data_IF_680289163257
#
_entry.id   IF_680289163257
#
_cell.length_a   1.000
_cell.length_b   1.000
_cell.length_c   1.000
_cell.angle_alpha   90.00
_cell.angle_beta   90.00
_cell.angle_gamma   90.00
#
_symmetry.space_group_name_H-M   'P 1'
#
loop_
_entity.id
_entity.type
_entity.pdbx_description
1 polymer ?
#
# COMPACT_ATOMS: atom_id res chain seq x y z
N UNK A 1 18.43 11.33 5.05
CA UNK A 1 16.91 11.59 5.46
C UNK A 1 16.05 10.58 5.97
N UNK A 2 15.07 9.77 6.82
CA UNK A 2 14.53 9.30 7.11
C UNK A 2 13.28 9.65 6.47
N UNK A 3 11.94 8.93 5.54
CA UNK A 3 10.79 9.38 4.86
C UNK A 3 10.03 8.78 5.76
N UNK A 4 8.99 10.12 6.10
CA UNK A 4 7.98 10.32 7.53
C UNK A 4 6.88 9.66 6.43
N UNK A 5 6.23 8.46 6.93
CA UNK A 5 5.23 7.46 6.49
C UNK A 5 4.18 7.58 7.22
N UNK A 6 2.71 8.34 7.14
CA UNK A 6 1.52 7.89 7.96
C UNK A 6 0.82 6.87 6.94
N UNK A 7 1.07 5.67 7.78
CA UNK A 7 0.14 4.68 7.60
C UNK A 7 -1.52 4.41 8.07
N UNK A 8 -2.53 4.73 7.38
CA UNK A 8 -3.64 4.67 7.47
C UNK A 8 -4.72 3.33 7.70
N UNK A 9 -5.42 3.04 8.69
CA UNK A 9 -5.74 1.54 8.69
C UNK A 9 -4.42 0.58 9.15
N UNK A 10 -3.60 0.66 10.31
CA UNK A 10 -2.60 0.31 10.46
C UNK A 10 -2.26 -1.14 11.01
N UNK A 11 -3.68 -1.49 11.71
CA UNK A 11 -4.05 -1.81 12.50
C UNK A 11 -4.73 -3.20 11.72
N UNK A 12 -5.38 -3.08 10.77
CA UNK A 12 -5.61 -3.94 9.59
C UNK A 12 -5.15 -5.02 9.04
N UNK A 13 -5.66 -5.82 8.35
CA UNK A 13 -4.90 -7.02 7.74
C UNK A 13 -3.75 -6.83 6.89
N UNK A 14 -4.00 -5.73 5.73
CA UNK A 14 -2.93 -5.21 5.35
C UNK A 14 -2.39 -4.54 6.05
N UNK A 15 -3.04 -3.37 6.52
CA UNK A 15 -1.79 -2.12 7.82
C UNK A 15 -0.85 -3.06 8.85
N UNK A 16 -1.25 -4.17 9.11
CA UNK A 16 -0.42 -4.94 10.26
C UNK A 16 0.71 -5.66 8.81
N UNK A 17 0.86 -6.35 7.93
CA UNK A 17 1.48 -6.92 6.65
C UNK A 17 2.72 -5.71 6.24
N UNK A 18 2.00 -4.07 6.37
CA UNK A 18 3.03 -3.27 5.93
C UNK A 18 3.52 -2.39 7.20
N UNK A 19 3.12 -3.08 8.24
CA UNK A 19 3.71 -2.06 9.41
C UNK A 19 4.75 -3.53 9.91
N UNK A 20 5.14 -4.39 10.05
CA UNK A 20 5.74 -5.36 10.02
C UNK A 20 6.97 -5.48 8.96
N UNK A 21 6.64 -5.41 7.95
CA UNK A 21 7.13 -4.80 6.45
C UNK A 21 8.80 -3.48 6.70
N UNK A 22 7.82 -2.64 7.33
CA UNK A 22 8.67 -1.02 7.10
C UNK A 22 9.25 -0.80 8.71
N UNK A 23 9.03 -1.64 9.70
CA UNK A 23 9.47 -1.66 10.86
C UNK A 23 11.46 -2.70 10.53
N UNK A 24 11.06 -2.96 9.46
CA UNK A 24 12.72 -4.02 9.13
C UNK A 24 13.39 -2.92 8.63
N UNK A 25 13.71 -1.73 8.31
CA UNK A 25 13.61 -0.39 7.57
C UNK A 25 13.68 0.91 8.55
N UNK A 26 14.14 0.77 9.58
CA UNK A 26 13.96 1.84 10.22
C UNK A 26 15.13 3.09 9.93
N UNK A 27 16.14 2.33 9.35
CA UNK A 27 16.85 3.69 8.25
C UNK A 27 16.22 4.69 7.34
N UNK A 28 15.38 3.98 6.41
CA UNK A 28 14.42 4.42 5.50
C UNK A 28 13.16 5.00 5.95
N UNK A 29 12.47 4.71 7.25
CA UNK A 29 11.41 4.95 7.25
C UNK A 29 11.07 5.14 8.81
N UNK A 30 10.43 6.22 9.00
CA UNK A 30 9.89 7.49 10.16
C UNK A 30 8.63 6.72 10.49
N UNK A 31 7.89 5.84 10.76
CA UNK A 31 6.33 5.18 10.14
C UNK A 31 5.42 5.66 11.74
N UNK A 32 4.50 7.00 11.55
CA UNK A 32 3.42 7.01 11.99
C UNK A 32 1.96 5.95 11.62
N UNK A 33 1.59 5.66 12.45
CA UNK A 33 0.44 4.57 13.01
C UNK A 33 -0.84 5.20 12.99
N UNK A 34 -1.90 5.16 12.11
CA UNK A 34 -3.16 5.72 12.41
C UNK A 34 -4.42 4.68 12.27
N UNK A 35 -4.66 4.43 13.29
CA UNK A 35 -5.72 3.47 13.57
C UNK A 35 -7.10 3.77 14.48
N UNK A 36 -8.80 3.43 13.96
CA UNK A 36 -9.46 4.01 14.85
C UNK A 36 -10.19 2.75 15.67
N UNK A 37 -10.03 1.55 15.13
CA UNK A 37 -10.56 0.63 15.07
C UNK A 37 -10.28 -0.34 16.30
N UNK A 38 -10.91 -1.03 17.49
CA UNK A 38 -10.79 -1.18 18.61
C UNK A 38 -9.70 -2.53 18.15
N UNK A 39 -9.89 -3.15 17.54
CA UNK A 39 -9.71 -4.80 17.11
C UNK A 39 -8.17 -4.25 16.40
N UNK A 40 -8.50 -2.80 15.40
CA UNK A 40 -6.85 -2.61 14.90
C UNK A 40 -5.39 -1.93 16.26
N UNK A 41 -6.65 -1.20 16.73
CA UNK A 41 -5.85 -0.56 18.22
C UNK A 41 -4.98 -1.89 18.60
N UNK A 42 -6.04 -2.84 18.97
CA UNK A 42 -5.70 -4.01 19.45
C UNK A 42 -4.23 -4.08 18.72
N UNK A 43 -4.13 -4.94 18.01
CA UNK A 43 -3.45 -5.77 16.86
C UNK A 43 -1.93 -4.66 16.86
N UNK A 44 -2.22 -3.51 16.78
CA UNK A 44 -1.04 -2.60 17.32
C UNK A 44 -0.31 -2.97 18.57
N UNK A 45 -1.07 -2.79 19.48
CA UNK A 45 -0.83 -3.27 20.72
C UNK A 45 -0.05 -4.14 21.06
N UNK A 46 -0.19 -4.90 20.12
CA UNK A 46 0.09 -6.52 20.41
C UNK A 46 1.63 -6.60 19.50
N UNK A 47 1.80 -5.25 18.93
CA UNK A 47 3.45 -5.23 18.05
C UNK A 47 4.22 -4.37 18.81
N UNK A 48 3.63 -3.54 20.12
CA UNK A 48 4.21 -2.67 21.16
C UNK A 48 3.93 -1.33 20.25
N UNK A 49 3.08 -0.66 19.55
CA UNK A 49 2.92 0.49 18.74
C UNK A 49 1.86 0.98 19.73
N UNK A 50 1.61 2.25 19.69
CA UNK A 50 0.96 3.16 19.84
C UNK A 50 0.42 3.96 18.68
N UNK A 51 -1.23 3.69 18.61
CA UNK A 51 -1.42 4.50 17.23
C UNK A 51 -0.77 6.22 17.91
N UNK A 52 -0.68 7.11 16.16
CA UNK A 52 -0.79 8.12 16.21
C UNK A 52 -1.56 9.18 15.99
N UNK A 53 -2.07 10.49 16.28
CA UNK A 53 -3.29 11.26 16.18
C UNK A 53 -3.00 11.40 14.31
N UNK A 54 -4.27 11.32 13.97
CA UNK A 54 -4.41 11.10 12.10
C UNK A 54 -3.97 12.64 11.87
N UNK A 55 -4.14 13.98 12.38
CA UNK A 55 -3.55 15.26 12.38
C UNK A 55 -2.31 15.27 12.57
N UNK A 56 -1.81 14.96 13.32
CA UNK A 56 -0.27 14.75 13.83
C UNK A 56 0.45 14.26 12.41
N UNK A 57 -0.06 12.80 12.04
CA UNK A 57 0.52 11.85 11.12
C UNK A 57 0.67 12.62 9.89
N UNK A 58 -1.13 13.08 9.32
CA UNK A 58 -1.15 13.94 8.05
C UNK A 58 0.02 15.48 7.86
N UNK A 59 0.12 15.91 9.01
CA UNK A 59 0.65 17.16 8.54
C UNK A 59 2.70 17.35 8.47
N UNK A 60 2.48 15.79 8.92
CA UNK A 60 4.26 15.60 8.79
C UNK A 60 4.83 14.88 7.49
N UNK A 61 3.68 13.39 6.97
CA UNK A 61 4.02 13.13 6.23
C UNK A 61 4.64 13.21 5.00
N UNK A 62 5.45 12.34 4.30
CA UNK A 62 6.41 12.68 3.09
C UNK A 62 5.49 11.72 1.94
N UNK A 63 4.64 11.13 2.62
CA UNK A 63 3.76 9.66 2.23
C UNK A 63 3.07 9.26 2.71
N UNK A 64 1.76 8.87 2.63
CA UNK A 64 0.39 8.88 2.99
C UNK A 64 -0.02 7.38 2.20
N UNK A 65 -0.06 6.49 3.30
CA UNK A 65 -0.60 4.74 2.61
C UNK A 65 -1.89 4.68 3.48
N UNK A 66 -2.85 4.29 2.02
CA UNK A 66 -4.15 3.61 2.15
C UNK A 66 -5.17 2.42 2.42
N UNK A 67 -4.32 1.89 3.62
CA UNK A 67 -4.60 0.47 4.05
C UNK A 67 -6.06 0.63 4.40
N UNK A 68 -6.79 0.91 3.74
CA UNK A 68 -8.36 1.13 4.04
C UNK A 68 -9.16 0.39 2.67
N UNK A 69 -10.70 0.22 3.77
CA UNK A 69 -11.73 -0.47 2.89
C UNK A 69 -12.00 0.62 2.13
N UNK A 70 -11.94 -0.04 0.46
CA UNK A 70 -12.06 1.03 -0.64
C UNK A 70 -13.51 1.81 -0.47
N UNK A 71 -14.85 1.40 0.17
CA UNK A 71 -15.57 2.43 0.68
C UNK A 71 -15.61 3.23 1.45
N UNK A 72 -14.23 3.44 1.80
CA UNK A 72 -14.20 4.16 2.51
C UNK A 72 -12.75 5.57 2.16
N UNK A 73 -12.18 5.15 1.30
CA UNK A 73 -11.15 6.04 0.52
C UNK A 73 -11.56 7.06 0.36
N UNK A 74 -12.58 7.32 -0.87
CA UNK A 74 -13.16 8.16 -1.17
C UNK A 74 -13.45 9.53 0.14
N UNK A 75 -14.27 8.93 1.10
CA UNK A 75 -14.30 10.28 2.29
C UNK A 75 -13.19 10.20 3.50
N UNK A 76 -12.25 9.65 3.39
CA UNK A 76 -11.33 9.51 4.28
C UNK A 76 -10.12 10.24 3.36
N UNK A 77 -10.23 10.08 1.89
CA UNK A 77 -9.13 11.88 1.54
C UNK A 77 -9.48 13.04 1.32
N UNK A 78 -10.99 12.91 1.18
CA UNK A 78 -11.52 14.26 1.58
C UNK A 78 -11.12 14.70 2.37
N UNK A 79 -10.85 14.32 3.72
CA UNK A 79 -10.08 15.11 5.20
C UNK A 79 -9.26 14.92 4.88
N UNK A 80 -8.18 14.10 4.54
CA UNK A 80 -6.71 14.04 4.69
C UNK A 80 -6.06 14.87 3.62
N UNK A 81 -6.20 15.02 2.46
CA UNK A 81 -5.59 15.31 1.49
C UNK A 81 -5.26 16.79 1.76
N UNK A 82 -6.58 17.51 1.81
CA UNK A 82 -6.24 19.01 2.14
C UNK A 82 -5.06 19.58 3.17
N UNK A 83 -4.82 18.10 4.30
CA UNK A 83 -3.86 18.11 5.11
C UNK A 83 -2.43 18.19 5.01
N UNK A 84 -2.28 17.68 4.15
CA UNK A 84 -0.65 16.93 3.38
C UNK A 84 0.05 18.46 2.98
N UNK A 85 1.28 18.39 3.40
CA UNK A 85 2.41 19.41 2.75
C UNK A 85 2.57 18.87 0.95
N UNK A 86 3.22 20.39 0.68
CA UNK A 86 3.05 19.98 -1.00
C UNK A 86 4.13 19.20 -1.11
N UNK A 87 4.34 18.20 -2.35
CA UNK A 87 5.03 17.27 -2.72
C UNK A 87 4.85 15.88 -2.05
N UNK A 88 3.99 15.86 -1.05
CA UNK A 88 3.52 14.69 -0.54
C UNK A 88 3.39 13.40 -1.86
N UNK A 89 3.19 12.21 -1.15
CA UNK A 89 2.52 10.58 -2.09
C UNK A 89 1.41 10.61 -1.39
N UNK A 90 0.84 10.09 -2.06
CA UNK A 90 -0.55 9.29 -1.58
C UNK A 90 -0.61 8.39 -2.20
N UNK A 91 -0.42 7.09 -1.72
CA UNK A 91 -0.19 5.51 -2.25
C UNK A 91 -1.45 4.78 -1.94
N UNK A 92 -2.51 4.96 -3.03
CA UNK A 92 -3.39 3.84 -2.89
C UNK A 92 -2.79 1.93 -2.86
N UNK A 93 -3.50 1.29 -2.63
CA UNK A 93 -3.10 -0.29 -1.92
C UNK A 93 -4.20 -1.02 -3.41
N UNK A 94 -5.25 -0.42 -4.15
CA UNK A 94 -5.60 -0.93 -5.27
C UNK A 94 -6.36 0.15 -5.88
N UNK A 95 -6.35 0.09 -7.39
CA UNK A 95 -6.78 0.88 -8.37
C UNK A 95 -8.36 1.55 -8.49
N UNK A 96 -9.11 1.10 -7.45
CA UNK A 96 -10.73 1.28 -7.68
C UNK A 96 -11.04 2.42 -7.33
N UNK A 97 -10.49 3.05 -6.30
CA UNK A 97 -10.60 4.43 -6.30
C UNK A 97 -9.82 5.52 -6.61
N UNK A 98 -8.78 5.19 -7.49
CA UNK A 98 -7.97 5.61 -7.64
C UNK A 98 -8.75 6.14 -9.40
N UNK A 99 -9.52 5.01 -10.29
CA UNK A 99 -9.63 4.61 -11.58
C UNK A 99 -11.47 5.68 -11.53
N UNK A 100 -12.14 5.16 -10.30
CA UNK A 100 -13.49 5.90 -10.10
C UNK A 100 -13.62 7.39 -9.73
N UNK A 101 -12.13 8.12 -9.68
CA UNK A 101 -12.12 9.40 -9.88
C UNK A 101 -12.57 9.70 -7.80
N UNK A 102 -13.08 8.92 -7.20
CA UNK A 102 -13.49 9.67 -5.77
C UNK A 102 -12.48 10.61 -4.99
N UNK A 103 -11.04 9.75 -5.09
CA UNK A 103 -10.01 10.73 -4.38
C UNK A 103 -9.84 12.65 -4.92
N UNK A 104 -9.97 13.28 -3.96
CA UNK A 104 -9.54 14.74 -4.33
C UNK A 104 -8.18 14.43 -4.94
N UNK A 105 -7.88 15.27 -6.27
CA UNK A 105 -6.81 15.17 -6.87
C UNK A 105 -6.47 16.64 -6.75
N UNK A 106 -4.80 17.03 -6.06
CA UNK A 106 -4.25 18.27 -5.90
C UNK A 106 -2.78 18.23 -6.42
N UNK A 107 -2.67 19.31 -7.38
CA UNK A 107 -1.54 19.39 -8.35
C UNK A 107 -0.33 19.29 -8.25
N UNK A 108 -0.42 19.68 -6.66
CA UNK A 108 1.28 19.88 -5.74
C UNK A 108 1.32 18.46 -5.22
N UNK A 109 0.85 17.53 -5.04
CA UNK A 109 0.47 15.98 -4.80
C UNK A 109 0.78 14.80 -5.90
N UNK A 110 1.80 13.92 -5.50
CA UNK A 110 1.97 12.46 -5.83
C UNK A 110 1.02 11.79 -6.13
N UNK A 111 0.46 10.84 -6.76
CA UNK A 111 -0.43 9.86 -6.35
C UNK A 111 -0.03 8.31 -6.92
N UNK A 112 0.14 7.52 -6.47
CA UNK A 112 0.55 6.79 -6.50
C UNK A 112 0.13 4.87 -6.29
N UNK A 113 -0.33 4.28 -6.97
CA UNK A 113 -1.31 3.29 -7.04
C UNK A 113 -0.43 2.16 -6.86
N UNK A 114 -0.56 0.72 -5.98
CA UNK A 114 0.17 -0.12 -5.79
C UNK A 114 -0.29 -1.24 -5.33
N UNK A 115 -0.70 -2.61 -6.01
CA UNK A 115 -0.99 -4.01 -5.48
C UNK A 115 -0.59 -4.89 -6.10
N UNK A 116 -0.24 -5.87 -4.87
CA UNK A 116 0.21 -6.91 -5.35
C UNK A 116 -0.33 -8.15 -5.96
N UNK A 117 0.53 -8.99 -6.65
CA UNK A 117 -0.28 -10.23 -7.28
C UNK A 117 0.40 -11.05 -6.73
N UNK A 118 -0.68 -12.15 -6.96
CA UNK A 118 -0.54 -13.86 -5.78
C UNK A 118 1.15 -14.56 -5.84
N UNK A 119 1.63 -14.78 -5.60
CA UNK A 119 2.53 -15.70 -5.46
C UNK A 119 2.20 -16.50 -6.74
N UNK A 120 3.40 -16.97 -8.28
CA UNK A 120 3.43 -17.34 -8.70
C UNK A 120 2.91 -19.15 -8.38
N UNK A 121 1.84 -19.79 -9.20
CA UNK A 121 1.39 -21.23 -9.23
C UNK A 121 2.58 -22.08 -9.53
N UNK A 122 3.45 -21.70 -10.44
CA UNK A 122 4.57 -22.43 -10.68
C UNK A 122 5.98 -21.41 -10.29
N UNK A 123 6.56 -22.06 -9.43
CA UNK A 123 7.33 -21.11 -8.86
C UNK A 123 8.98 -22.17 -8.33
N UNK A 124 10.13 -21.40 -8.24
CA UNK A 124 11.40 -22.48 -7.49
C UNK A 124 11.16 -22.13 -6.03
N UNK A 125 9.94 -21.92 -5.49
CA UNK A 125 10.11 -21.43 -3.56
C UNK A 125 11.02 -23.50 -3.43
N UNK A 126 11.67 -23.11 -2.24
CA UNK A 126 12.10 -24.20 -1.98
C UNK A 126 11.83 -24.46 -0.11
N UNK A 127 11.04 -23.78 0.85
CA UNK A 127 10.83 -24.09 2.05
C UNK A 127 9.59 -24.25 1.91
N UNK A 128 9.38 -25.00 2.91
CA UNK A 128 8.07 -25.28 2.77
C UNK A 128 6.62 -24.17 3.21
N UNK A 129 6.87 -23.50 3.76
CA UNK A 129 6.83 -21.87 4.39
C UNK A 129 6.13 -21.20 2.87
N UNK A 130 7.36 -20.96 2.22
CA UNK A 130 6.98 -20.29 0.63
C UNK A 130 5.83 -20.84 0.14
N UNK A 131 6.33 -22.33 -0.56
CA UNK A 131 5.23 -23.33 -1.05
C UNK A 131 4.01 -23.26 -0.43
N UNK A 132 3.68 -23.02 0.74
CA UNK A 132 2.00 -22.98 2.11
C UNK A 132 1.49 -21.11 1.86
N UNK A 133 2.77 -19.98 1.06
CA UNK A 133 2.54 -19.02 1.12
C UNK A 133 1.36 -18.74 -0.52
N UNK A 134 0.39 -19.36 -0.39
CA UNK A 134 -0.54 -19.41 -1.46
C UNK A 134 -0.85 -17.87 -1.76
N UNK A 135 -0.91 -16.93 -0.68
CA UNK A 135 -1.57 -15.09 -0.75
C UNK A 135 -0.42 -14.13 -0.80
N UNK A 136 1.20 -14.53 -0.71
CA UNK A 136 1.87 -13.92 -0.43
C UNK A 136 2.03 -13.31 1.23
N UNK A 137 3.03 -12.70 1.41
CA UNK A 137 3.76 -11.74 2.18
C UNK A 137 3.83 -12.53 3.52
N UNK A 138 4.32 -13.61 3.36
CA UNK A 138 5.04 -14.41 4.64
C UNK A 138 6.73 -14.74 4.26
N UNK A 139 6.84 -15.59 3.10
CA UNK A 139 7.75 -15.80 2.19
C UNK A 139 8.11 -16.17 1.28
N UNK A 140 6.98 -16.52 0.15
CA UNK A 140 7.09 -16.55 -1.20
C UNK A 140 7.16 -15.44 -1.74
N UNK A 141 8.16 -15.48 -2.79
CA UNK A 141 8.36 -14.03 -3.71
C UNK A 141 6.91 -14.19 -4.43
N UNK A 142 6.77 -13.07 -4.48
CA UNK A 142 5.69 -12.33 -6.19
C UNK A 142 6.02 -11.08 -6.42
N UNK A 143 5.15 -11.00 -7.40
CA UNK A 143 5.10 -9.57 -8.51
C UNK A 143 4.36 -8.60 -7.62
N UNK A 144 4.21 -7.48 -8.21
CA UNK A 144 3.63 -6.23 -7.85
C UNK A 144 3.32 -5.51 -8.68
N UNK A 145 2.27 -4.96 -9.13
CA UNK A 145 2.09 -3.66 -10.29
C UNK A 145 2.07 -2.41 -9.80
N UNK A 146 2.26 -1.44 -10.39
CA UNK A 146 2.40 -0.11 -9.83
C UNK A 146 2.17 0.89 -10.98
N UNK A 147 1.51 2.52 -10.59
CA UNK A 147 0.77 3.09 -11.40
C UNK A 147 1.53 4.11 -10.87
N UNK A 148 2.28 5.46 -11.61
CA UNK A 148 2.36 6.79 -11.22
C UNK A 148 1.34 7.25 -11.86
N UNK A 149 -0.13 7.78 -11.15
CA UNK A 149 -1.12 8.37 -11.98
C UNK A 149 -1.23 9.78 -11.72
N UNK A 150 -0.73 10.26 -10.63
CA UNK A 150 -0.37 12.19 -10.73
C UNK A 150 1.02 12.26 -10.04
N UNK A 151 2.00 12.69 -10.52
CA UNK A 151 3.19 13.33 -10.06
C UNK A 151 4.53 13.69 -11.25
N UNK A 152 5.53 13.89 -10.86
CA UNK A 152 6.80 14.02 -11.16
C UNK A 152 7.27 12.80 -11.55
N UNK A 153 7.34 12.56 -12.95
CA UNK A 153 8.12 11.11 -13.62
C UNK A 153 9.44 10.97 -12.28
N UNK A 154 10.26 11.53 -11.78
CA UNK A 154 11.24 11.39 -10.89
C UNK A 154 10.42 10.86 -9.53
N UNK A 155 9.11 10.90 -9.22
CA UNK A 155 8.56 10.10 -8.25
C UNK A 155 8.17 8.63 -8.04
N UNK A 156 8.57 8.40 -9.45
CA UNK A 156 7.88 6.67 -9.45
C UNK A 156 9.22 6.09 -8.83
N UNK A 157 10.34 6.25 -8.67
CA UNK A 157 11.62 5.77 -7.97
C UNK A 157 11.18 5.46 -6.55
N UNK A 158 10.59 6.62 -5.74
CA UNK A 158 10.28 7.03 -4.63
C UNK A 158 9.03 5.81 -4.53
N UNK A 159 8.21 5.99 -4.94
CA UNK A 159 6.74 4.86 -5.16
C UNK A 159 7.46 3.64 -5.18
N UNK A 160 8.38 2.97 -5.98
CA UNK A 160 8.50 1.71 -6.38
C UNK A 160 9.69 1.11 -5.12
N UNK A 161 10.46 1.57 -5.01
CA UNK A 161 11.06 1.62 -3.56
C UNK A 161 9.96 1.40 -2.06
N UNK A 162 8.75 2.15 -1.56
CA UNK A 162 7.94 1.92 -1.05
C UNK A 162 7.18 1.14 -1.21
N UNK A 163 6.63 0.62 -2.24
CA UNK A 163 5.81 -0.66 -2.97
C UNK A 163 6.68 -2.16 -2.68
N UNK A 164 8.08 -1.89 -3.52
CA UNK A 164 8.52 -3.11 -2.56
C UNK A 164 9.04 -3.20 -1.15
N UNK A 165 9.01 -2.31 -0.29
CA UNK A 165 9.32 -2.67 0.79
C UNK A 165 8.02 -3.00 1.77
N UNK A 166 6.99 -2.70 1.39
CA UNK A 166 5.75 -2.66 1.95
C UNK A 166 4.94 -4.07 1.72
N UNK A 167 5.66 -4.60 0.50
CA UNK A 167 4.91 -5.69 -0.03
C UNK A 167 6.28 -6.93 0.15
N UNK A 168 7.08 -6.75 0.62
CA UNK A 168 8.68 -7.30 -0.04
C UNK A 168 7.76 -8.90 1.09
N UNK A 169 8.49 -10.30 0.60
CA UNK A 169 9.49 -10.47 -0.70
C UNK A 169 8.76 -10.29 -2.10
N UNK A 170 9.51 -8.89 -2.97
CA UNK A 170 8.96 -8.63 -3.81
C UNK A 170 9.99 -9.33 -5.19
N UNK A 171 9.53 -9.91 -6.27
CA UNK A 171 10.23 -10.24 -7.01
C UNK A 171 10.50 -8.66 -8.23
N UNK A 172 9.50 -8.23 -9.07
CA UNK A 172 9.32 -7.37 -10.07
C UNK A 172 8.24 -6.66 -9.55
N UNK A 173 8.27 -5.00 -10.10
CA UNK A 173 7.36 -4.04 -10.22
C UNK A 173 7.11 -3.79 -11.19
N UNK A 174 6.00 -4.44 -11.89
CA UNK A 174 5.85 -3.77 -13.34
C UNK A 174 4.61 -2.75 -13.58
N UNK A 175 5.41 -1.76 -13.97
CA UNK A 175 4.67 -0.52 -14.30
C UNK A 175 3.61 -0.35 -15.37
N UNK A 176 2.28 0.10 -15.01
CA UNK A 176 1.14 -0.16 -15.60
C UNK A 176 0.37 1.21 -15.38
N UNK A 177 -0.38 1.80 -16.44
CA UNK A 177 -1.64 2.92 -15.85
C UNK A 177 -2.55 2.37 -14.64
N UNK A 178 -3.23 3.34 -14.27
CA UNK A 178 -4.18 2.77 -13.28
C UNK A 178 -5.66 2.48 -13.82
N UNK A 179 -5.81 2.94 -15.69
CA UNK A 179 -6.75 2.05 -16.18
C UNK A 179 -6.87 0.45 -16.21
N UNK A 180 -4.88 -0.09 -16.68
CA UNK A 180 -4.51 -1.11 -16.99
C UNK A 180 -4.88 -2.05 -15.88
N UNK A 181 -4.38 -1.24 -14.43
CA UNK A 181 -4.67 -2.26 -13.34
C UNK A 181 -6.54 -2.32 -13.10
N UNK A 182 -6.63 -2.09 -13.06
CA UNK A 182 -8.06 -1.80 -12.65
C UNK A 182 -9.47 -2.55 -13.86
N UNK A 183 -8.83 -3.09 -15.12
CA UNK A 183 -9.53 -3.66 -16.07
C UNK A 183 -8.66 -5.22 -15.90
N UNK A 184 -7.67 -5.35 -16.13
CA UNK A 184 -6.68 -6.48 -15.85
C UNK A 184 -6.94 -7.03 -14.70
N UNK A 185 -6.84 -7.17 -13.49
CA UNK A 185 -6.67 -7.03 -12.23
C UNK A 185 -8.31 -7.99 -11.75
N UNK A 186 -9.40 -7.56 -11.94
CA UNK A 186 -10.50 -8.30 -12.15
C UNK A 186 -10.85 -9.39 -13.08
N UNK A 187 -10.58 -8.89 -14.17
CA UNK A 187 -10.57 -9.98 -15.19
C UNK A 187 -9.68 -10.96 -15.21
N UNK A 188 -8.41 -11.15 -14.82
CA UNK A 188 -7.51 -12.13 -14.36
C UNK A 188 -7.50 -12.67 -13.70
N UNK A 189 -7.56 -11.67 -12.57
CA UNK A 189 -7.44 -12.20 -11.01
C UNK A 189 -8.34 -13.06 -10.72
N UNK A 190 -9.39 -12.34 -10.71
CA UNK A 190 -10.69 -12.84 -9.85
C UNK A 190 -11.19 -13.76 -10.67
N UNK A 191 -11.61 -13.20 -12.23
CA UNK A 191 -13.00 -14.31 -12.60
C UNK A 191 -11.80 -15.43 -13.47
N UNK A 192 -10.45 -15.27 -14.32
CA UNK A 192 -10.02 -16.04 -14.91
C UNK A 192 -9.61 -16.98 -14.39
N UNK A 193 -8.40 -16.72 -12.87
CA UNK A 193 -7.57 -17.69 -12.54
C UNK A 193 -8.91 -18.26 -11.43
N UNK A 194 -10.10 -18.04 -10.85
CA UNK A 194 -10.89 -18.27 -10.45
C UNK A 194 -12.00 -19.25 -10.86
N UNK A 195 -12.08 -19.19 -11.95
CA UNK A 195 -12.92 -20.68 -13.02
C UNK A 195 -11.70 -21.88 -13.37
N UNK A 196 -10.37 -20.66 -13.51
CA UNK A 196 -9.76 -22.15 -14.03
C UNK A 196 -8.91 -22.97 -13.02
N UNK A 197 -9.34 -23.11 -11.91
CA UNK A 197 -8.80 -23.87 -10.12
C UNK A 197 -10.08 -24.17 -9.98
#
# INVERSE_FOLDING_TARGET
MTRKVALMGAGGKMGCRITDNLRKHPDRYDVAYVEVSEQGIANLAARGITPTPQSEAMAAADAVILALPDRLIGRITHDIVPQLKPGAMVVGLDPAAAYAGVMPMRADLTYFVTHPCHPPLFNEETSPEARADWFGGVAARHHIVSALHQGPEEDWDKGDMLARDIYAPVMNNYRVTVEQMAILEPALVETFAATCI
#
